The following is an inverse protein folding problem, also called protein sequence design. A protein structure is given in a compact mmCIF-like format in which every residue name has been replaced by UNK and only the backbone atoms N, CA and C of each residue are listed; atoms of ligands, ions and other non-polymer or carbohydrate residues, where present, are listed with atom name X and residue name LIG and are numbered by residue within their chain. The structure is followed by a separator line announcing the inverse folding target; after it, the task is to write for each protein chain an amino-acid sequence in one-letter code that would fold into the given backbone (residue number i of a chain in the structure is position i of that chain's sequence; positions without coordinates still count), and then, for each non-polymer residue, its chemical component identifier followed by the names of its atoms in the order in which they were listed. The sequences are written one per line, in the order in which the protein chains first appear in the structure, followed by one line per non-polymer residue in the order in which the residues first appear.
data_IF_235672489661
#
_entry.id   IF_235672489661
#
_cell.length_a   1.000
_cell.length_b   1.000
_cell.length_c   1.000
_cell.angle_alpha   90.00
_cell.angle_beta   90.00
_cell.angle_gamma   90.00
#
_symmetry.space_group_name_H-M   'P 1'
#
loop_
_entity.id
_entity.type
_entity.pdbx_description
1 polymer ?
#
# COMPACT_ATOMS: atom_id res chain seq x y z
N UNK A 1 23.56 9.61 -15.88
CA UNK A 1 22.03 9.31 -15.79
C UNK A 1 20.77 8.82 -17.02
N UNK A 2 20.23 7.69 -16.41
CA UNK A 2 19.38 7.13 -17.14
C UNK A 2 18.32 7.35 -18.18
N UNK A 3 17.94 7.62 -19.82
CA UNK A 3 17.29 8.41 -20.22
C UNK A 3 15.94 8.99 -20.04
N UNK A 4 15.62 8.33 -19.08
CA UNK A 4 13.84 8.44 -19.44
C UNK A 4 13.16 8.67 -17.92
N UNK A 5 13.92 8.27 -16.72
CA UNK A 5 13.65 7.97 -14.92
C UNK A 5 12.55 7.27 -14.51
N UNK A 6 12.50 5.73 -15.26
CA UNK A 6 12.20 4.71 -15.12
C UNK A 6 12.90 3.67 -14.56
N UNK A 7 12.30 3.53 -13.49
CA UNK A 7 12.86 2.60 -12.43
C UNK A 7 12.49 1.39 -12.65
N UNK A 8 14.22 0.56 -13.13
CA UNK A 8 13.57 -1.37 -13.24
C UNK A 8 13.28 -1.78 -11.93
N UNK A 9 12.38 -2.72 -11.55
CA UNK A 9 11.94 -3.42 -10.62
C UNK A 9 12.56 -4.79 -10.62
N UNK A 10 13.07 -5.04 -9.05
CA UNK A 10 14.17 -6.15 -8.74
C UNK A 10 12.86 -6.78 -7.78
N UNK A 11 11.93 -6.32 -7.75
CA UNK A 11 10.80 -7.82 -7.11
C UNK A 11 9.65 -7.84 -7.85
N UNK A 12 9.80 -9.37 -8.06
CA UNK A 12 9.66 -10.61 -8.75
C UNK A 12 8.65 -11.36 -8.52
N UNK A 13 7.85 -10.91 -7.22
CA UNK A 13 7.02 -11.48 -6.39
C UNK A 13 5.31 -11.04 -6.71
N UNK A 14 4.18 -11.58 -7.27
CA UNK A 14 3.21 -10.94 -7.59
C UNK A 14 1.76 -11.85 -6.49
N UNK A 15 1.36 -11.25 -5.99
CA UNK A 15 0.19 -12.18 -5.38
C UNK A 15 -0.87 -11.84 -5.53
N UNK A 16 -2.29 -12.19 -6.33
CA UNK A 16 -3.44 -12.05 -7.11
C UNK A 16 -4.30 -11.59 -6.27
N UNK A 17 -4.20 -12.36 -5.13
CA UNK A 17 -5.48 -12.03 -4.52
C UNK A 17 -5.09 -11.62 -2.96
N UNK A 18 -5.94 -10.86 -2.51
CA UNK A 18 -5.48 -10.04 -0.88
C UNK A 18 -6.13 -11.31 0.44
N UNK A 19 -6.71 -12.34 0.03
CA UNK A 19 -6.25 -13.38 1.18
C UNK A 19 -5.11 -14.26 0.97
N UNK A 20 -4.38 -13.87 -0.10
CA UNK A 20 -2.49 -14.69 -0.48
C UNK A 20 -1.77 -14.12 0.52
N UNK A 21 -1.78 -12.45 0.71
CA UNK A 21 -1.02 -11.52 1.34
C UNK A 21 -0.95 -11.63 2.91
N UNK A 22 -1.16 -12.71 3.68
CA UNK A 22 -1.24 -13.12 4.97
C UNK A 22 -1.47 -11.93 5.93
N UNK A 23 -2.78 -11.11 5.79
CA UNK A 23 -3.15 -9.82 6.29
C UNK A 23 -4.14 -9.98 7.50
N UNK A 24 -4.35 -9.70 8.68
CA UNK A 24 -5.26 -9.65 9.55
C UNK A 24 -6.74 -9.70 9.33
N UNK A 25 -7.67 -10.33 9.65
CA UNK A 25 -8.69 -10.95 9.04
C UNK A 25 -9.53 -9.68 9.13
N UNK A 26 -9.45 -8.37 10.55
CA UNK A 26 -9.89 -7.29 10.52
C UNK A 26 -9.73 -6.81 9.44
N UNK A 27 -8.53 -6.18 8.90
CA UNK A 27 -8.07 -5.54 7.77
C UNK A 27 -8.78 -6.17 6.75
N UNK A 28 -8.88 -7.48 6.14
CA UNK A 28 -8.78 -7.85 5.02
C UNK A 28 -10.90 -7.93 4.74
N UNK A 29 -11.31 -7.93 5.71
CA UNK A 29 -12.73 -7.70 5.78
C UNK A 29 -12.78 -6.10 5.79
N UNK A 30 -12.13 -5.13 5.90
CA UNK A 30 -12.51 -4.14 5.62
C UNK A 30 -11.92 -3.73 4.00
N UNK A 31 -11.27 -4.61 4.05
CA UNK A 31 -10.93 -4.22 2.31
C UNK A 31 -11.90 -4.48 1.35
N UNK A 32 -12.24 -5.93 1.79
CA UNK A 32 -13.89 -6.18 0.68
C UNK A 32 -14.80 -5.11 0.87
N UNK A 33 -15.57 -4.25 2.54
CA UNK A 33 -15.57 -3.96 2.83
C UNK A 33 -16.01 -2.37 2.21
N UNK A 34 -14.96 -2.14 1.60
CA UNK A 34 -13.97 -0.85 1.29
C UNK A 34 -15.08 -0.97 -0.38
N UNK A 35 -15.00 -2.38 -0.86
CA UNK A 35 -15.17 -2.27 -2.52
C UNK A 35 -14.39 -2.91 -3.03
N UNK A 36 -13.05 -2.79 -2.70
CA UNK A 36 -12.02 -3.74 -3.04
C UNK A 36 -12.32 -5.50 -3.48
N UNK A 37 -12.60 -5.94 -4.66
CA UNK A 37 -12.60 -7.49 -5.35
C UNK A 37 -11.23 -8.15 -5.47
N UNK A 38 -10.30 -7.08 -6.14
CA UNK A 38 -8.68 -7.70 -6.39
C UNK A 38 -8.04 -6.35 -6.41
N UNK A 39 -6.47 -7.44 -6.00
CA UNK A 39 -5.54 -6.11 -5.98
C UNK A 39 -4.65 -5.66 -7.47
N UNK A 40 -5.15 -4.34 -7.60
CA UNK A 40 -4.39 -3.99 -8.82
C UNK A 40 -3.29 -4.24 -8.79
N UNK A 41 -2.46 -3.87 -9.79
CA UNK A 41 -1.07 -4.40 -10.53
C UNK A 41 0.25 -3.62 -9.51
N UNK A 42 -0.24 -2.56 -9.01
CA UNK A 42 0.77 -1.91 -8.33
C UNK A 42 0.36 -2.54 -6.74
N UNK A 43 -0.66 -2.80 -6.33
CA UNK A 43 -1.29 -3.45 -5.12
C UNK A 43 -0.73 -5.58 -4.43
N UNK A 44 -0.44 -5.77 -5.83
CA UNK A 44 -0.20 -7.18 -6.42
C UNK A 44 1.29 -7.22 -5.79
N UNK A 45 2.06 -6.15 -6.49
CA UNK A 45 3.60 -6.09 -6.03
C UNK A 45 3.73 -5.52 -5.00
N UNK A 46 3.77 -4.54 -4.66
CA UNK A 46 4.08 -3.50 -3.36
C UNK A 46 3.17 -4.02 -1.92
N UNK A 47 2.16 -4.10 -1.43
CA UNK A 47 2.08 -4.44 -0.73
C UNK A 47 2.99 -5.70 0.66
N UNK A 48 3.36 -6.64 -0.11
CA UNK A 48 3.89 -7.95 0.44
C UNK A 48 5.35 -7.38 0.53
N UNK A 49 6.30 -6.81 0.16
CA UNK A 49 7.47 -6.01 0.40
C UNK A 49 7.35 -4.74 1.51
N UNK A 50 6.20 -4.22 1.83
CA UNK A 50 6.10 -3.22 2.39
C UNK A 50 5.96 -3.84 3.66
N UNK A 51 4.67 -4.99 3.65
CA UNK A 51 4.41 -5.48 5.14
C UNK A 51 5.75 -6.46 5.73
N UNK A 52 6.93 -6.78 5.26
CA UNK A 52 7.86 -7.32 4.63
C UNK A 52 8.63 -6.42 5.64
N UNK A 53 8.40 -5.08 5.48
CA UNK A 53 9.42 -4.46 6.77
C UNK A 53 10.77 -3.56 5.43
N UNK A 54 10.46 -3.97 4.02
CA UNK A 54 11.54 -3.47 3.10
C UNK A 54 11.13 -2.25 2.61
N UNK A 55 12.51 -1.59 2.51
CA UNK A 55 12.07 -0.03 1.56
C UNK A 55 11.77 0.10 0.47
N UNK A 56 10.68 0.37 -0.03
CA UNK A 56 10.06 0.62 -1.38
C UNK A 56 9.91 1.70 -2.33
N UNK A 57 10.30 1.70 -3.79
CA UNK A 57 10.41 2.26 -4.54
C UNK A 57 9.30 2.04 -5.28
N UNK A 58 8.02 2.62 -5.36
CA UNK A 58 7.12 2.14 -6.27
C UNK A 58 6.53 3.26 -7.40
N UNK A 59 7.04 3.30 -8.54
CA UNK A 59 6.43 4.26 -9.76
C UNK A 59 5.35 3.48 -10.46
N UNK A 60 4.02 4.46 -10.20
CA UNK A 60 2.69 4.08 -11.01
C UNK A 60 2.39 5.09 -11.31
N UNK A 61 1.31 5.28 -12.64
CA UNK A 61 0.15 6.37 -12.58
C UNK A 61 -0.97 6.41 -11.79
N UNK A 62 -1.57 7.80 -11.48
CA UNK A 62 -2.52 8.11 -10.62
C UNK A 62 -3.75 7.28 -11.20
N UNK A 63 -4.54 7.23 -10.18
CA UNK A 63 -5.78 6.13 -10.20
C UNK A 63 -5.71 4.90 -10.09
N UNK A 64 -4.24 3.72 -10.14
CA UNK A 64 -3.80 2.42 -9.91
C UNK A 64 -3.56 1.81 -8.83
N UNK A 65 -4.50 2.95 -7.62
CA UNK A 65 -4.30 2.12 -6.28
C UNK A 65 -3.21 2.14 -5.54
N UNK A 66 -2.08 3.41 -5.74
CA UNK A 66 -0.93 3.38 -4.73
C UNK A 66 -1.58 3.83 -3.44
N UNK A 67 -3.08 4.52 -3.47
CA UNK A 67 -3.00 5.07 -1.76
C UNK A 67 -3.35 4.03 -1.20
N UNK A 68 -4.14 3.26 -1.35
CA UNK A 68 -4.64 1.76 -0.72
C UNK A 68 -3.42 0.91 -0.69
N UNK A 69 -2.44 1.29 -1.21
CA UNK A 69 -1.55 0.17 -1.53
C UNK A 69 -0.73 0.17 -0.08
N UNK A 70 -0.25 1.50 0.36
CA UNK A 70 0.72 2.12 1.31
C UNK A 70 -0.44 2.00 2.71
N UNK A 71 -1.49 2.11 2.61
CA UNK A 71 -2.73 2.44 3.90
C UNK A 71 -2.70 0.61 4.09
N UNK A 72 -3.42 -0.11 3.31
CA UNK A 72 -3.09 -1.36 3.70
C UNK A 72 -1.96 -2.24 4.51
N UNK A 73 -0.95 -1.74 4.06
CA UNK A 73 0.37 -1.78 3.99
C UNK A 73 0.70 -1.27 5.71
N UNK A 74 0.46 -0.10 6.26
CA UNK A 74 0.55 0.56 7.59
C UNK A 74 -0.23 0.01 8.41
N UNK A 75 -1.86 -0.31 7.77
CA UNK A 75 -2.69 -0.78 8.60
C UNK A 75 -2.63 -2.18 9.24
N UNK A 76 -1.94 -2.73 8.61
CA UNK A 76 -1.08 -4.29 8.82
C UNK A 76 -0.18 -4.33 9.38
N UNK A 77 1.26 -3.35 9.72
CA UNK A 77 2.04 -2.97 10.80
C UNK A 77 1.74 -2.27 12.06
N UNK A 78 0.88 -1.36 12.02
CA UNK A 78 -0.04 -0.88 13.47
C UNK A 78 -0.05 -1.67 14.85
N UNK A 79 0.50 -1.12 16.09
CA UNK A 79 -0.02 -1.97 16.64
C UNK A 79 -0.99 -1.41 17.49
N UNK A 80 -2.22 -1.87 17.69
CA UNK A 80 -3.73 -0.97 17.95
C UNK A 80 -3.52 -1.06 19.45
N UNK A 81 -2.67 -1.88 20.64
CA UNK A 81 -2.36 -1.58 22.17
C UNK A 81 -1.69 -0.12 22.43
N UNK A 82 -1.08 -0.14 21.50
CA UNK A 82 0.15 0.77 21.33
C UNK A 82 -0.32 2.60 20.54
N UNK A 83 -0.94 3.58 22.03
CA UNK A 83 -1.61 4.84 21.86
C UNK A 83 -0.69 6.10 21.60
N UNK A 84 -0.50 5.83 20.23
CA UNK A 84 1.10 6.82 19.65
C UNK A 84 0.75 6.96 18.59
N UNK A 85 1.83 7.82 17.71
CA UNK A 85 1.56 8.07 15.95
C UNK A 85 2.83 6.79 15.86
N UNK A 86 2.38 6.09 14.97
CA UNK A 86 3.25 4.68 14.34
C UNK A 86 3.89 4.54 12.79
N UNK A 87 2.92 5.98 12.14
CA UNK A 87 3.46 5.75 10.78
C UNK A 87 3.17 7.03 10.29
N UNK A 88 3.45 7.54 9.18
CA UNK A 88 3.68 9.38 8.96
C UNK A 88 3.67 9.04 7.71
N UNK A 89 2.58 10.14 6.85
CA UNK A 89 2.12 9.89 4.96
C UNK A 89 2.54 11.16 4.92
N UNK A 90 3.57 11.30 3.84
CA UNK A 90 3.83 12.70 3.60
C UNK A 90 3.33 12.89 2.14
N UNK A 91 2.66 14.39 2.20
CA UNK A 91 2.08 14.13 0.26
C UNK A 91 2.19 15.62 0.13
N UNK A 92 2.68 15.84 -0.60
CA UNK A 92 2.66 17.16 -1.45
C UNK A 92 1.54 18.66 -1.51
N UNK A 93 0.34 18.19 -1.10
CA UNK A 93 -0.84 19.33 -0.96
C UNK A 93 -1.66 18.89 0.08
N UNK A 94 -2.23 19.62 0.61
CA UNK A 94 -3.13 19.30 1.92
C UNK A 94 -4.09 18.56 1.42
N UNK A 95 -4.44 18.78 -0.12
CA UNK A 95 -5.97 17.92 -0.57
C UNK A 95 -5.70 16.55 -0.99
N UNK A 96 -4.28 16.07 -0.95
CA UNK A 96 -4.06 14.96 -1.18
C UNK A 96 -3.95 14.17 -0.04
N UNK A 97 -3.54 14.88 0.97
CA UNK A 97 -3.23 14.66 2.16
C UNK A 97 -4.66 14.01 2.87
N UNK A 98 -5.82 14.64 2.87
CA UNK A 98 -6.92 14.67 3.00
C UNK A 98 -7.53 13.47 2.38
N UNK A 99 -7.23 13.40 0.69
CA UNK A 99 -7.68 11.79 0.29
C UNK A 99 -7.03 10.68 0.76
N UNK A 100 -5.55 10.85 1.41
CA UNK A 100 -4.96 9.68 1.92
C UNK A 100 -5.65 9.68 3.02
N UNK A 101 -6.18 9.91 4.28
CA UNK A 101 -6.62 10.31 5.45
C UNK A 101 -8.10 9.56 5.62
N UNK A 102 -9.08 9.56 4.05
CA UNK A 102 -10.13 9.34 4.15
C UNK A 102 -10.50 7.72 3.65
N UNK A 103 -9.41 6.87 3.38
CA UNK A 103 -9.52 5.89 2.48
C UNK A 103 -9.53 4.89 4.19
#
# INVERSE_FOLDING_TARGET
MEPDGIIESNWNEIVDSFDEMALRETLLRGIYAYGFEKPSAIQQRAILPCIKGYDVIAQAQSGTGKTATFAISILQQIDIELKGTQALVLAPTRELAQQAAVI
#
